data_IF_338911646552
#
_entry.id   IF_338911646552
#
_cell.length_a   1.000
_cell.length_b   1.000
_cell.length_c   1.000
_cell.angle_alpha   90.00
_cell.angle_beta   90.00
_cell.angle_gamma   90.00
#
_symmetry.space_group_name_H-M   'P 1'
#
loop_
_entity.id
_entity.type
_entity.pdbx_description
1 polymer ?
#
# COMPACT_ATOMS: atom_id res chain seq x y z
N UNK A 1 32.27 0.71 27.38
CA UNK A 1 31.06 1.62 27.21
C UNK A 1 30.75 1.31 25.37
N UNK A 2 30.05 1.21 24.66
CA UNK A 2 29.63 1.46 23.61
C UNK A 2 29.47 2.70 23.37
N UNK A 3 30.07 3.17 22.27
CA UNK A 3 30.15 4.42 21.46
C UNK A 3 28.63 4.36 20.47
N UNK A 4 27.98 5.65 20.80
CA UNK A 4 26.59 5.84 19.75
C UNK A 4 27.19 5.84 18.12
N UNK A 5 26.41 4.98 17.51
CA UNK A 5 27.05 4.84 16.04
C UNK A 5 26.54 5.75 15.25
N UNK A 6 27.87 6.26 14.44
CA UNK A 6 27.89 7.17 13.58
C UNK A 6 27.30 7.64 12.79
N UNK A 7 25.66 8.42 12.54
CA UNK A 7 25.24 8.86 12.11
C UNK A 7 25.43 9.05 10.28
N UNK A 8 26.08 9.64 10.26
CA UNK A 8 27.01 10.08 8.79
C UNK A 8 27.95 8.66 8.94
N UNK A 9 28.08 7.88 8.72
CA UNK A 9 28.58 6.60 8.48
C UNK A 9 27.51 5.49 8.10
N UNK A 10 25.97 5.56 8.47
CA UNK A 10 24.97 4.89 8.60
C UNK A 10 24.45 5.74 7.27
N UNK A 11 24.39 6.88 7.29
CA UNK A 11 23.10 7.68 6.40
C UNK A 11 24.54 7.93 5.03
N UNK A 12 24.50 6.48 4.22
CA UNK A 12 25.11 6.41 2.93
C UNK A 12 24.15 7.48 1.95
N UNK A 13 24.05 8.51 1.59
CA UNK A 13 23.31 9.58 0.75
C UNK A 13 23.48 8.38 -0.98
N UNK A 14 22.33 7.45 -1.06
CA UNK A 14 22.08 7.27 -2.20
C UNK A 14 21.06 8.15 -3.39
N UNK A 15 22.43 8.88 -3.60
CA UNK A 15 22.00 9.99 -5.14
C UNK A 15 21.17 9.51 -5.85
N UNK A 16 21.21 8.09 -6.13
CA UNK A 16 20.22 7.34 -7.14
C UNK A 16 18.66 7.75 -6.80
N UNK A 17 17.86 8.62 -7.49
CA UNK A 17 16.34 8.56 -7.16
C UNK A 17 15.64 7.47 -7.45
N UNK A 18 14.57 6.80 -6.72
CA UNK A 18 13.96 5.72 -6.84
C UNK A 18 13.52 5.83 -8.14
N UNK A 19 13.05 5.26 -8.59
CA UNK A 19 12.67 5.10 -10.37
C UNK A 19 12.32 3.47 -11.18
N UNK A 20 11.03 3.94 -11.09
CA UNK A 20 10.41 2.20 -12.20
C UNK A 20 11.05 3.34 -13.79
N UNK A 21 11.17 2.12 -14.42
CA UNK A 21 11.67 2.33 -15.78
C UNK A 21 10.43 1.13 -16.68
N UNK A 22 9.19 2.14 -17.30
CA UNK A 22 8.49 1.43 -18.06
C UNK A 22 8.85 1.15 -19.67
N UNK A 23 8.62 0.51 -20.43
CA UNK A 23 8.80 1.25 -21.71
C UNK A 23 9.56 1.84 -22.02
N UNK A 24 10.92 1.82 -22.07
CA UNK A 24 11.89 3.07 -22.19
C UNK A 24 12.10 4.16 -21.14
N UNK A 25 10.47 4.90 -20.82
CA UNK A 25 10.22 6.08 -20.10
C UNK A 25 10.24 5.57 -18.55
N UNK A 26 10.73 6.84 -17.97
CA UNK A 26 10.75 6.74 -16.69
C UNK A 26 9.91 7.19 -15.95
N UNK A 27 9.46 6.73 -14.56
CA UNK A 27 7.82 7.08 -13.96
C UNK A 27 8.33 7.77 -12.85
N UNK A 28 9.69 7.75 -12.29
CA UNK A 28 9.82 7.93 -11.56
C UNK A 28 9.39 7.34 -10.20
N UNK A 29 8.71 7.93 -9.46
CA UNK A 29 8.19 7.76 -7.81
C UNK A 29 6.64 7.08 -8.21
N UNK A 30 6.14 7.41 -9.47
CA UNK A 30 4.86 7.23 -9.66
C UNK A 30 4.04 8.70 -10.16
N UNK A 31 2.98 9.39 -9.67
CA UNK A 31 2.28 10.17 -10.24
C UNK A 31 2.48 11.22 -11.27
N UNK A 32 4.05 11.79 -10.66
CA UNK A 32 4.51 12.80 -11.31
C UNK A 32 6.42 12.43 -11.97
N UNK A 33 6.96 12.54 -12.99
CA UNK A 33 8.27 12.78 -12.81
C UNK A 33 8.50 13.71 -13.62
N UNK A 34 9.56 14.33 -13.06
CA UNK A 34 10.73 15.38 -14.22
C UNK A 34 11.82 14.95 -15.00
N UNK A 35 11.78 14.83 -16.15
CA UNK A 35 13.03 14.63 -17.01
C UNK A 35 13.70 15.20 -17.44
N UNK A 36 15.00 15.80 -16.56
CA UNK A 36 16.30 17.14 -16.36
C UNK A 36 17.08 16.60 -17.85
N UNK A 37 16.83 15.34 -18.64
CA UNK A 37 17.25 15.79 -20.42
C UNK A 37 16.58 16.40 -20.98
N UNK A 38 15.02 16.21 -21.07
CA UNK A 38 13.98 16.77 -21.99
C UNK A 38 13.86 18.50 -21.42
N UNK A 39 14.19 18.32 -20.45
CA UNK A 39 13.47 19.29 -19.38
C UNK A 39 12.27 19.54 -19.17
N UNK A 40 11.60 18.57 -19.18
CA UNK A 40 10.17 18.67 -19.10
C UNK A 40 9.67 17.18 -17.89
N UNK A 41 8.07 17.98 -17.40
CA UNK A 41 7.41 17.18 -16.50
C UNK A 41 6.65 16.49 -16.96
N UNK A 42 6.31 14.98 -16.89
CA UNK A 42 5.10 14.07 -17.50
C UNK A 42 4.35 13.66 -16.11
N UNK A 43 3.19 13.34 -15.96
CA UNK A 43 1.71 13.28 -15.29
C UNK A 43 1.71 11.45 -15.47
N UNK A 44 1.99 10.91 -14.66
CA UNK A 44 1.56 9.60 -15.21
C UNK A 44 -0.40 9.26 -14.40
N UNK A 45 -1.01 9.12 -15.45
CA UNK A 45 -2.27 8.96 -15.41
C UNK A 45 -2.84 7.58 -15.39
N UNK A 46 -3.20 6.79 -14.36
CA UNK A 46 -3.64 5.64 -14.23
C UNK A 46 -5.17 5.63 -14.91
N UNK A 47 -5.79 4.93 -16.13
CA UNK A 47 -7.03 4.99 -16.74
C UNK A 47 -7.48 3.65 -15.94
N UNK A 48 -7.10 2.52 -15.69
CA UNK A 48 -7.95 1.34 -14.81
C UNK A 48 -6.95 0.56 -14.65
N UNK A 49 -6.98 0.20 -13.06
CA UNK A 49 -6.03 -1.28 -12.73
C UNK A 49 -7.57 -2.40 -12.75
N UNK A 50 -7.26 -3.42 -13.27
CA UNK A 50 -7.40 -4.89 -13.22
C UNK A 50 -6.88 -5.50 -12.25
N UNK A 51 -7.11 -6.41 -11.11
CA UNK A 51 -6.56 -6.90 -10.22
C UNK A 51 -6.96 -8.79 -10.28
N UNK A 52 -6.12 -9.85 -10.19
CA UNK A 52 -6.41 -11.14 -9.98
C UNK A 52 -5.72 -12.02 -9.07
N UNK A 53 -6.50 -12.46 -8.26
CA UNK A 53 -5.57 -13.26 -7.27
C UNK A 53 -4.74 -14.46 -7.70
N UNK A 54 -4.28 -15.22 -7.29
CA UNK A 54 -3.75 -16.19 -8.08
C UNK A 54 -3.98 -17.73 -7.17
N UNK A 55 -4.56 -18.87 -7.64
CA UNK A 55 -4.53 -19.90 -6.51
C UNK A 55 -4.03 -20.85 -7.56
N UNK A 56 -3.47 -21.74 -6.50
CA UNK A 56 -2.94 -23.06 -7.27
C UNK A 56 -3.41 -23.72 -8.61
N UNK A 57 -5.04 -23.94 -9.10
CA UNK A 57 -5.64 -24.46 -9.90
C UNK A 57 -5.91 -23.14 -11.28
N UNK A 58 -6.46 -21.73 -10.49
CA UNK A 58 -7.09 -20.57 -11.08
C UNK A 58 -6.45 -19.58 -11.14
N UNK A 59 -7.41 -18.30 -11.52
CA UNK A 59 -7.09 -17.14 -11.28
C UNK A 59 -8.64 -16.58 -11.07
N UNK A 60 -8.95 -15.51 -9.87
CA UNK A 60 -9.88 -14.76 -9.30
C UNK A 60 -10.04 -13.27 -9.56
N UNK A 61 -11.20 -12.33 -10.77
CA UNK A 61 -10.80 -11.24 -10.54
C UNK A 61 -10.92 -10.92 -8.91
N UNK A 62 -10.08 -9.76 -8.58
CA UNK A 62 -10.66 -9.44 -7.01
C UNK A 62 -11.79 -8.40 -7.11
N UNK A 63 -12.52 -8.45 -6.51
CA UNK A 63 -13.46 -6.75 -6.37
C UNK A 63 -12.95 -5.63 -5.84
N UNK A 64 -13.13 -4.84 -7.02
CA UNK A 64 -12.93 -3.28 -6.59
C UNK A 64 -12.54 -2.77 -5.22
N UNK A 65 -13.60 -3.07 -4.16
CA UNK A 65 -13.51 -2.57 -2.57
C UNK A 65 -12.32 -3.20 -2.29
N UNK A 66 -11.78 -3.96 -2.92
CA UNK A 66 -10.26 -4.88 -2.31
C UNK A 66 -9.30 -4.38 -3.20
N UNK A 67 -9.14 -3.26 -3.55
CA UNK A 67 -7.72 -3.48 -4.80
C UNK A 67 -7.04 -2.60 -3.40
N UNK A 68 -5.82 -3.18 -3.51
CA UNK A 68 -4.75 -2.78 -2.42
C UNK A 68 -4.74 -3.64 -1.62
N UNK A 69 -5.47 -4.29 -0.97
CA UNK A 69 -5.68 -5.43 0.29
C UNK A 69 -4.75 -6.79 -0.56
N UNK A 70 -3.87 -6.99 0.18
CA UNK A 70 -2.75 -8.54 -0.90
C UNK A 70 -2.48 -9.37 0.71
N UNK A 71 -2.31 -10.31 0.69
CA UNK A 71 -2.42 -11.68 1.90
C UNK A 71 -1.02 -12.23 1.56
N UNK A 72 -0.01 -12.01 2.50
CA UNK A 72 1.77 -12.22 2.60
C UNK A 72 1.90 -13.76 2.09
N UNK A 73 0.73 -14.68 2.05
CA UNK A 73 1.11 -16.07 1.26
C UNK A 73 0.47 -15.90 0.08
N UNK A 74 0.33 -15.04 -0.66
CA UNK A 74 -0.53 -15.00 -2.06
C UNK A 74 -0.13 -14.70 -3.12
N UNK A 75 -0.57 -14.63 -4.51
CA UNK A 75 0.45 -13.78 -5.54
C UNK A 75 -0.60 -13.25 -6.04
N UNK A 76 -0.56 -12.10 -6.69
CA UNK A 76 -1.74 -11.17 -7.36
C UNK A 76 -1.22 -10.53 -9.01
N UNK A 77 -2.25 -10.66 -9.53
CA UNK A 77 -1.55 -9.78 -11.24
C UNK A 77 -2.33 -8.98 -11.26
N UNK A 78 -1.77 -7.68 -11.73
CA UNK A 78 -2.32 -6.70 -11.67
C UNK A 78 -1.75 -6.27 -13.14
N UNK A 79 -2.99 -5.74 -14.06
CA UNK A 79 -3.15 -5.06 -15.47
C UNK A 79 -3.18 -3.17 -14.96
N UNK A 80 -2.24 -2.82 -15.32
CA UNK A 80 -2.55 -1.43 -15.21
C UNK A 80 -2.27 -0.41 -16.46
N UNK A 81 -3.19 -0.10 -16.76
CA UNK A 81 -3.69 0.60 -17.95
C UNK A 81 -3.20 2.05 -17.48
N UNK A 82 -2.46 2.89 -18.40
CA UNK A 82 -1.93 4.63 -17.58
C UNK A 82 -1.34 4.95 -19.00
N UNK A 83 -1.51 6.52 -18.94
CA UNK A 83 -0.47 7.47 -19.71
C UNK A 83 0.33 8.05 -19.41
N UNK A 84 1.18 8.78 -20.27
CA UNK A 84 1.95 9.63 -20.22
C UNK A 84 1.69 10.77 -20.30
N UNK A 85 1.13 11.87 -19.68
CA UNK A 85 0.86 13.19 -20.20
C UNK A 85 2.04 13.88 -19.82
N UNK A 86 2.17 15.11 -20.69
CA UNK A 86 3.05 15.94 -20.52
C UNK A 86 2.74 16.96 -19.69
N UNK A 87 3.23 16.94 -18.32
CA UNK A 87 2.91 18.30 -17.75
C UNK A 87 3.75 19.54 -18.25
N UNK A 88 2.29 20.60 -18.44
CA UNK A 88 2.90 22.12 -18.62
C UNK A 88 4.04 22.52 -18.11
N UNK A 89 4.87 23.81 -18.48
CA UNK A 89 5.82 24.40 -18.02
C UNK A 89 5.14 25.23 -17.03
N UNK A 90 5.88 25.15 -16.04
CA UNK A 90 6.03 26.16 -14.93
C UNK A 90 6.04 27.21 -14.91
N UNK A 91 5.62 28.95 -15.68
CA UNK A 91 5.69 29.37 -16.14
C UNK A 91 7.04 30.38 -14.66
N UNK A 92 8.50 30.42 -14.53
CA UNK A 92 9.07 30.97 -14.05
C UNK A 92 8.34 32.40 -13.47
N UNK A 93 8.50 33.28 -14.29
CA UNK A 93 8.06 34.70 -15.12
C UNK A 93 6.40 35.21 -13.96
N UNK A 94 5.52 34.35 -14.03
CA UNK A 94 4.13 34.67 -13.27
C UNK A 94 3.55 34.08 -12.54
N UNK A 95 4.55 33.18 -11.59
CA UNK A 95 3.22 32.17 -10.79
C UNK A 95 2.24 31.73 -10.57
N UNK A 96 1.84 31.71 -11.91
CA UNK A 96 0.34 30.90 -12.93
C UNK A 96 0.80 30.10 -13.82
N UNK A 97 0.37 29.11 -13.23
CA UNK A 97 0.44 27.51 -14.24
C UNK A 97 -0.52 27.83 -15.59
N UNK A 98 0.45 28.56 -16.75
CA UNK A 98 -0.35 28.23 -18.02
C UNK A 98 -0.68 26.93 -18.41
N UNK A 99 -1.46 25.95 -18.03
CA UNK A 99 -1.85 24.62 -18.13
C UNK A 99 -2.53 24.38 -19.23
N UNK A 100 -1.90 24.57 -20.81
CA UNK A 100 -2.71 23.29 -21.56
C UNK A 100 -2.10 22.06 -21.23
N UNK A 101 -3.21 21.18 -20.89
CA UNK A 101 -2.91 19.82 -20.61
C UNK A 101 -3.16 19.10 -21.89
N UNK A 102 -2.35 18.88 -22.81
CA UNK A 102 -2.46 18.81 -24.23
C UNK A 102 -3.19 16.90 -23.81
N UNK A 103 -3.99 16.26 -23.78
CA UNK A 103 -4.02 14.74 -24.01
C UNK A 103 -3.69 14.13 -25.19
N UNK A 104 -2.19 14.09 -24.78
CA UNK A 104 -1.54 13.66 -25.96
C UNK A 104 -0.68 12.37 -25.92
N UNK A 105 -1.14 11.38 -24.52
CA UNK A 105 -0.35 10.40 -23.95
C UNK A 105 -0.76 9.41 -24.43
N UNK A 106 -0.29 8.31 -25.06
CA UNK A 106 -0.43 6.80 -25.84
C UNK A 106 -1.13 5.97 -24.51
N UNK A 107 -2.07 5.34 -24.37
CA UNK A 107 -2.41 4.29 -24.02
C UNK A 107 -1.45 3.16 -23.46
N UNK A 108 -0.73 2.63 -22.41
CA UNK A 108 0.19 1.85 -21.97
C UNK A 108 -0.27 0.87 -21.44
N UNK A 109 -0.03 0.14 -21.34
CA UNK A 109 -0.30 -1.76 -20.33
C UNK A 109 0.73 -2.02 -19.68
N UNK A 110 0.86 -2.27 -18.63
CA UNK A 110 1.53 -2.75 -17.48
C UNK A 110 1.47 -4.42 -16.93
N UNK A 111 1.79 -5.20 -16.34
CA UNK A 111 1.91 -6.00 -15.82
C UNK A 111 2.68 -6.40 -14.16
N UNK A 112 1.68 -5.86 -13.44
CA UNK A 112 2.69 -5.92 -11.65
C UNK A 112 2.35 -7.75 -11.23
N UNK A 113 2.98 -8.02 -10.79
CA UNK A 113 2.78 -9.55 -10.09
C UNK A 113 3.15 -9.30 -9.00
N UNK A 114 2.55 -8.66 -8.28
CA UNK A 114 2.71 -8.83 -6.58
C UNK A 114 3.09 -10.07 -6.06
N UNK A 115 4.15 -10.43 -5.23
CA UNK A 115 4.52 -11.82 -4.45
C UNK A 115 4.89 -11.45 -2.95
N UNK A 116 3.46 -12.34 -2.18
CA UNK A 116 3.39 -12.30 -0.78
C UNK A 116 5.05 -13.38 -0.87
N UNK A 117 5.29 -12.84 0.42
CA UNK A 117 6.57 -13.35 1.23
C UNK A 117 6.70 -14.83 1.49
N UNK A 118 5.68 -15.40 1.50
CA UNK A 118 5.16 -16.83 2.34
C UNK A 118 4.47 -17.20 1.29
N UNK A 119 3.85 -16.83 0.51
CA UNK A 119 3.15 -17.32 -1.28
C UNK A 119 3.86 -18.25 -1.46
N UNK A 120 3.91 -19.48 -1.90
CA UNK A 120 4.42 -21.02 -2.45
C UNK A 120 5.17 -20.59 -3.92
N UNK A 121 6.00 -21.34 -3.99
CA UNK A 121 7.32 -21.15 -4.83
C UNK A 121 5.87 -21.77 -6.16
N UNK A 122 5.37 -22.66 -5.99
CA UNK A 122 4.39 -23.04 -7.54
C UNK A 122 3.43 -22.23 -7.72
N UNK A 123 2.72 -21.07 -6.71
CA UNK A 123 1.85 -20.18 -7.13
C UNK A 123 2.53 -19.49 -7.72
N UNK A 124 4.21 -18.75 -6.97
CA UNK A 124 4.50 -17.56 -7.72
C UNK A 124 5.13 -18.49 -8.98
N UNK A 125 5.38 -19.32 -9.55
CA UNK A 125 5.68 -19.73 -10.90
C UNK A 125 4.74 -19.88 -11.87
N UNK A 126 3.24 -20.06 -10.89
CA UNK A 126 1.72 -19.93 -11.79
C UNK A 126 1.49 -18.81 -12.59
N UNK A 127 1.94 -17.79 -11.49
CA UNK A 127 1.42 -16.66 -11.65
C UNK A 127 2.21 -15.87 -13.16
N UNK A 128 3.06 -16.03 -13.00
CA UNK A 128 4.05 -15.93 -14.37
C UNK A 128 3.85 -16.66 -15.41
N UNK A 129 3.16 -17.87 -15.43
CA UNK A 129 2.71 -18.58 -16.92
C UNK A 129 1.19 -17.38 -16.89
N UNK A 130 0.17 -17.60 -16.24
CA UNK A 130 -1.10 -16.77 -15.98
C UNK A 130 -0.87 -15.41 -16.47
N UNK A 131 0.02 -14.67 -16.10
CA UNK A 131 0.33 -13.26 -16.91
C UNK A 131 0.53 -13.43 -18.52
N UNK A 132 1.24 -14.32 -18.65
CA UNK A 132 1.57 -14.40 -20.47
C UNK A 132 0.20 -14.56 -21.27
N UNK A 133 -1.06 -15.63 -20.26
CA UNK A 133 -1.95 -15.98 -21.24
C UNK A 133 -3.02 -14.93 -20.67
N UNK A 134 -2.55 -14.07 -19.58
CA UNK A 134 -3.50 -12.43 -19.60
C UNK A 134 -3.48 -11.51 -20.23
N UNK A 135 -2.21 -11.11 -21.03
CA UNK A 135 -1.54 -10.32 -21.62
C UNK A 135 -1.85 -10.36 -23.03
N UNK A 136 -3.09 -10.05 -23.09
CA UNK A 136 -3.44 -9.08 -24.50
C UNK A 136 -2.55 -8.55 -25.55
N UNK A 137 -2.37 -7.32 -24.38
CA UNK A 137 -1.25 -5.84 -25.30
C UNK A 137 0.21 -6.18 -25.58
N UNK A 138 0.89 -7.29 -24.88
CA UNK A 138 2.56 -7.63 -24.81
C UNK A 138 2.95 -6.37 -24.06
N UNK A 139 2.25 -6.55 -22.84
CA UNK A 139 3.05 -5.18 -22.40
C UNK A 139 4.03 -5.90 -20.78
N UNK A 140 5.11 -5.27 -20.52
CA UNK A 140 6.31 -5.62 -19.85
C UNK A 140 5.26 -6.34 -18.88
N UNK A 141 5.90 -6.87 -18.07
CA UNK A 141 6.19 -8.04 -17.02
C UNK A 141 6.63 -7.73 -15.76
N UNK A 142 6.43 -7.08 -14.55
CA UNK A 142 7.31 -6.41 -13.39
C UNK A 142 6.78 -7.34 -11.97
N UNK A 143 7.84 -8.62 -11.89
CA UNK A 143 7.81 -8.83 -10.59
C UNK A 143 8.22 -7.68 -9.47
N UNK A 144 6.46 -7.28 -8.47
CA UNK A 144 7.00 -6.74 -7.32
C UNK A 144 7.00 -7.84 -6.26
N UNK A 145 7.69 -7.45 -5.16
CA UNK A 145 8.14 -8.57 -4.11
C UNK A 145 7.98 -7.48 -3.00
N UNK A 146 6.94 -8.16 -1.63
CA UNK A 146 6.79 -7.94 -0.64
C UNK A 146 8.26 -7.47 0.00
N UNK A 147 7.72 -5.96 1.06
CA UNK A 147 8.75 -5.53 1.32
C UNK A 147 10.01 -4.84 0.40
N UNK A 148 9.84 -4.93 -1.20
CA UNK A 148 10.53 -3.96 -1.42
C UNK A 148 9.70 -3.11 -2.88
N UNK A 149 8.27 -3.34 -2.61
CA UNK A 149 7.55 -2.83 -3.61
C UNK A 149 8.12 -1.09 -3.79
N UNK A 150 8.29 -0.99 -4.75
CA UNK A 150 8.36 0.49 -5.48
C UNK A 150 7.45 1.38 -5.11
N UNK A 151 7.90 2.79 -4.91
CA UNK A 151 6.78 3.83 -4.83
C UNK A 151 5.44 3.81 -6.30
N UNK A 152 6.08 3.67 -7.20
CA UNK A 152 4.98 3.50 -8.20
C UNK A 152 3.62 2.67 -8.25
N UNK A 153 4.11 1.58 -7.60
CA UNK A 153 3.31 0.61 -7.12
C UNK A 153 2.94 0.77 -6.00
N UNK A 154 2.93 1.37 -5.28
CA UNK A 154 2.25 1.76 -3.66
C UNK A 154 1.24 2.56 -4.11
N UNK A 155 1.51 3.60 -5.12
CA UNK A 155 0.69 5.33 -4.99
C UNK A 155 -0.31 4.33 -6.06
N UNK A 156 -0.37 3.80 -6.87
CA UNK A 156 -1.83 3.01 -7.22
C UNK A 156 -2.83 2.67 -6.71
N UNK A 157 -2.95 2.18 -5.12
CA UNK A 157 -3.86 2.36 -4.37
C UNK A 157 -3.95 3.53 -3.45
N UNK A 158 -3.38 4.94 -3.73
CA UNK A 158 -3.85 6.27 -3.12
C UNK A 158 -3.83 5.98 -1.36
N UNK A 159 -2.61 5.59 -0.90
CA UNK A 159 -2.65 5.57 0.49
C UNK A 159 -3.53 4.28 1.37
N UNK A 160 -4.00 3.43 1.33
CA UNK A 160 -4.72 2.11 1.30
C UNK A 160 -3.96 1.07 0.99
N UNK A 161 -2.52 0.87 0.81
CA UNK A 161 -1.90 -0.57 0.48
C UNK A 161 -2.07 -1.49 1.99
N UNK A 162 -2.75 -2.23 1.70
CA UNK A 162 -2.59 -2.90 2.82
C UNK A 162 -1.96 -4.86 2.90
N UNK A 163 -0.91 -5.20 3.73
CA UNK A 163 -0.93 -6.27 3.53
C UNK A 163 -1.41 -7.00 4.77
N UNK A 164 -2.06 -8.10 4.62
CA UNK A 164 -3.01 -8.74 5.43
C UNK A 164 -2.16 -10.34 5.82
N UNK A 165 -1.80 -10.51 6.92
CA UNK A 165 -1.60 -12.04 7.67
C UNK A 165 -2.19 -13.11 6.73
N UNK A 166 -1.60 -14.50 6.28
CA UNK A 166 -1.97 -15.86 6.14
C UNK A 166 -2.37 -15.74 3.96
N UNK A 167 -3.99 -16.35 3.98
CA UNK A 167 -4.16 -16.50 2.76
C UNK A 167 -5.50 -15.91 2.12
N UNK A 168 -5.43 -15.18 1.35
CA UNK A 168 -7.22 -14.57 1.06
C UNK A 168 -8.24 -15.47 1.16
N UNK A 169 -8.02 -16.88 0.62
CA UNK A 169 -9.32 -17.45 0.50
C UNK A 169 -9.29 -18.82 1.25
N UNK A 170 -8.65 -18.57 2.96
CA UNK A 170 -8.78 -19.49 3.81
C UNK A 170 -9.05 -18.44 5.28
N UNK A 171 -9.84 -18.69 5.99
CA UNK A 171 -10.09 -18.25 6.86
C UNK A 171 -9.60 -19.46 8.01
N UNK A 172 -8.10 -19.87 8.44
CA UNK A 172 -7.98 -19.81 9.35
C UNK A 172 -9.06 -19.79 10.37
N UNK A 173 -9.00 -20.29 11.98
CA UNK A 173 -9.94 -20.15 12.71
C UNK A 173 -8.74 -19.21 13.40
N UNK A 174 -9.15 -18.14 13.43
CA UNK A 174 -8.16 -16.90 14.13
C UNK A 174 -8.51 -16.72 15.75
N UNK A 175 -7.32 -16.83 16.67
CA UNK A 175 -7.55 -16.64 17.96
C UNK A 175 -8.51 -15.41 18.71
N UNK A 176 -7.89 -14.58 17.89
CA UNK A 176 -8.87 -13.41 18.15
C UNK A 176 -9.22 -13.06 17.46
N UNK A 177 -10.38 -12.34 17.58
CA UNK A 177 -11.04 -11.36 16.46
C UNK A 177 -10.74 -9.98 16.13
N UNK A 178 -9.34 -9.30 17.15
CA UNK A 178 -8.50 -8.38 16.98
C UNK A 178 -7.78 -8.66 15.85
N UNK A 179 -7.66 -7.99 14.77
CA UNK A 179 -6.26 -7.61 14.08
C UNK A 179 -5.38 -6.41 14.57
N UNK A 180 -4.34 -6.43 14.17
CA UNK A 180 -3.40 -5.40 14.60
C UNK A 180 -2.18 -5.02 13.32
N UNK A 181 -2.28 -3.73 13.15
CA UNK A 181 -1.80 -3.02 11.75
C UNK A 181 -0.80 -2.27 12.17
N UNK A 182 0.44 -2.18 11.65
CA UNK A 182 1.50 -0.99 11.43
C UNK A 182 1.10 -0.04 10.29
N UNK A 183 1.41 0.61 10.61
CA UNK A 183 1.45 2.21 9.73
C UNK A 183 2.91 2.25 9.36
N UNK A 184 2.94 2.39 7.76
CA UNK A 184 4.69 2.83 7.22
C UNK A 184 4.25 3.64 6.40
N UNK A 185 5.23 5.24 6.26
CA UNK A 185 4.68 5.78 5.07
C UNK A 185 5.27 7.31 5.54
N UNK A 186 6.01 8.33 4.64
CA UNK A 186 5.85 9.40 4.85
C UNK A 186 5.30 10.41 3.93
N UNK A 187 4.28 9.92 2.85
CA UNK A 187 3.57 10.66 1.54
C UNK A 187 2.72 9.84 1.60
N UNK A 188 1.97 10.74 1.51
CA UNK A 188 0.41 10.36 1.60
C UNK A 188 0.15 9.52 0.73
N UNK A 189 0.18 9.25 -0.30
CA UNK A 189 0.02 8.08 -1.80
C UNK A 189 0.65 6.94 -1.71
N UNK A 190 2.02 7.38 -1.08
CA UNK A 190 2.88 5.89 -0.32
C UNK A 190 2.50 5.63 1.05
N UNK A 191 1.67 5.49 1.89
CA UNK A 191 1.43 4.97 3.04
C UNK A 191 0.63 3.64 3.05
N UNK A 192 0.81 2.91 3.94
CA UNK A 192 0.58 1.62 3.96
C UNK A 192 0.69 1.02 5.22
N UNK A 193 -0.22 0.00 5.32
CA UNK A 193 -0.65 -0.92 6.48
C UNK A 193 -0.06 -3.07 5.99
N UNK A 194 0.61 -3.02 7.57
CA UNK A 194 0.98 -4.79 7.12
C UNK A 194 0.38 -5.13 8.88
N UNK A 195 -0.35 -6.28 8.51
CA UNK A 195 -1.15 -6.83 9.72
C UNK A 195 0.24 -7.75 10.65
N UNK A 196 0.35 -7.13 11.56
CA UNK A 196 0.61 -7.97 12.60
C UNK A 196 -0.01 -8.85 13.19
N UNK A 197 0.74 -10.00 14.25
CA UNK A 197 -0.13 -10.72 15.13
C UNK A 197 -0.48 -9.87 16.33
N UNK A 198 -1.42 -10.18 17.28
CA UNK A 198 -1.90 -9.14 18.27
C UNK A 198 -0.87 -9.62 19.36
N UNK A 199 0.04 -8.58 19.38
CA UNK A 199 0.78 -9.32 20.69
C UNK A 199 1.36 -7.01 21.10
N UNK A 200 1.68 -7.11 22.53
CA UNK A 200 2.08 -5.64 23.06
C UNK A 200 3.87 -5.42 22.44
N UNK A 201 4.77 -6.71 22.57
CA UNK A 201 6.03 -7.28 21.71
C UNK A 201 5.57 -6.43 20.33
N UNK A 202 4.64 -6.41 19.36
CA UNK A 202 5.27 -5.82 18.54
C UNK A 202 4.63 -4.16 18.53
N UNK A 203 4.13 -3.48 19.34
CA UNK A 203 4.01 -1.81 19.37
C UNK A 203 5.72 -1.04 19.28
N UNK A 204 5.51 -0.46 19.26
CA UNK A 204 6.95 0.72 18.56
C UNK A 204 6.11 1.99 18.69
N UNK A 205 6.97 2.76 20.55
CA UNK A 205 6.59 4.41 20.51
C UNK A 205 6.35 5.38 19.13
N UNK A 206 7.52 5.07 18.14
CA UNK A 206 7.34 5.71 17.12
C UNK A 206 6.95 5.91 15.50
N UNK A 207 5.64 4.94 16.03
CA UNK A 207 5.13 4.75 14.51
C UNK A 207 3.23 4.50 15.27
N UNK A 208 2.33 4.34 14.31
CA UNK A 208 1.15 4.51 14.27
C UNK A 208 0.33 2.61 13.95
N UNK A 209 -0.41 2.44 15.07
CA UNK A 209 -1.19 1.14 15.01
C UNK A 209 -2.53 1.34 14.64
N UNK A 210 -3.22 0.56 14.09
CA UNK A 210 -4.49 0.44 13.64
C UNK A 210 -4.91 -0.60 14.21
N UNK A 211 -5.64 -1.22 15.41
CA UNK A 211 -6.37 -2.17 15.95
C UNK A 211 -7.90 -2.41 15.00
N UNK A 212 -8.46 -3.48 14.57
CA UNK A 212 -9.79 -3.81 13.62
C UNK A 212 -10.41 -4.59 14.80
N UNK A 213 -12.20 -4.55 15.52
CA UNK A 213 -12.60 -5.55 15.79
C UNK A 213 -13.69 -5.63 14.81
N UNK A 214 -13.53 -6.78 13.81
CA UNK A 214 -14.98 -7.12 12.93
C UNK A 214 -16.17 -7.21 13.55
N UNK A 215 -16.36 -7.79 14.71
CA UNK A 215 -17.47 -8.14 15.12
C UNK A 215 -18.18 -6.88 15.75
N UNK A 216 -17.62 -5.76 16.39
CA UNK A 216 -18.24 -4.67 16.83
C UNK A 216 -18.11 -3.66 16.25
N UNK A 217 -16.99 -3.91 14.53
CA UNK A 217 -16.88 -2.62 13.92
C UNK A 217 -16.52 -1.44 14.41
N UNK A 218 -15.06 -2.06 15.30
CA UNK A 218 -14.77 -0.95 15.66
C UNK A 218 -13.15 -0.81 14.83
N UNK A 219 -12.40 0.20 14.66
CA UNK A 219 -11.08 1.19 14.25
C UNK A 219 -10.69 1.99 15.67
N UNK A 220 -9.76 1.05 16.17
CA UNK A 220 -8.96 2.08 17.02
C UNK A 220 -7.45 2.75 16.05
N UNK A 221 -6.89 3.85 16.02
CA UNK A 221 -5.92 4.35 15.92
C UNK A 221 -5.35 4.72 17.03
N UNK A 222 -4.10 3.93 17.15
CA UNK A 222 -3.29 4.24 18.76
C UNK A 222 -1.94 4.82 18.25
N UNK A 223 -1.58 5.97 18.18
CA UNK A 223 -0.10 6.65 18.32
C UNK A 223 0.96 6.08 19.33
N UNK A 224 2.21 5.79 18.97
CA UNK A 224 3.54 6.15 19.69
C UNK A 224 3.68 7.49 20.04
N UNK A 225 4.25 7.47 21.70
CA UNK A 225 4.53 9.01 22.13
C UNK A 225 5.66 9.63 21.29
N UNK A 226 6.56 8.86 20.59
CA UNK A 226 7.46 9.48 19.69
C UNK A 226 7.33 9.76 17.99
N UNK A 227 5.79 9.43 17.99
CA UNK A 227 5.36 9.56 16.37
C UNK A 227 5.34 10.94 16.30
N UNK A 228 6.05 11.45 14.93
CA UNK A 228 5.61 12.89 14.90
C UNK A 228 4.14 13.61 14.39
N UNK A 229 3.89 14.67 14.33
CA UNK A 229 2.77 14.57 13.75
C UNK A 229 2.35 15.07 13.07
N UNK A 230 2.94 14.84 12.00
CA UNK A 230 2.79 14.76 10.18
C UNK A 230 2.36 13.26 10.02
N UNK A 231 3.14 12.86 10.59
CA UNK A 231 3.12 10.53 10.35
C UNK A 231 1.64 10.21 11.12
N UNK A 232 1.33 11.21 12.45
CA UNK A 232 0.10 11.09 12.76
C UNK A 232 -1.28 11.67 12.25
N UNK A 233 -0.74 12.39 11.63
CA UNK A 233 -1.87 12.88 10.62
C UNK A 233 -1.99 12.11 9.28
N UNK A 234 -1.00 11.60 8.53
CA UNK A 234 -0.86 10.49 7.28
C UNK A 234 -1.75 9.18 7.90
N UNK A 235 -1.24 8.84 9.27
CA UNK A 235 -1.65 7.42 9.44
C UNK A 235 -3.51 7.55 9.95
N UNK A 236 -4.01 8.75 10.25
CA UNK A 236 -5.95 8.96 10.63
C UNK A 236 -6.03 9.21 8.88
N UNK A 237 -5.46 10.20 8.47
CA UNK A 237 -6.05 10.25 6.55
C UNK A 237 -6.13 8.65 6.38
N UNK A 238 -4.73 7.92 6.48
CA UNK A 238 -4.94 6.63 5.52
C UNK A 238 -6.17 5.75 6.27
N UNK A 239 -6.54 5.89 7.62
CA UNK A 239 -7.30 4.81 8.36
C UNK A 239 -8.89 5.64 7.78
N UNK A 240 -8.83 6.73 7.75
CA UNK A 240 -10.55 7.24 6.98
C UNK A 240 -10.68 6.74 6.21
N UNK A 241 -9.66 6.54 4.97
CA UNK A 241 -9.85 6.12 3.49
C UNK A 241 -10.39 4.44 3.89
N UNK A 242 -9.11 4.09 4.60
CA UNK A 242 -9.71 2.17 4.84
C UNK A 242 -11.38 2.18 5.50
N UNK A 243 -11.94 2.83 6.19
CA UNK A 243 -12.81 3.42 7.08
C UNK A 243 -14.29 3.32 6.06
N UNK A 244 -13.71 4.32 5.24
CA UNK A 244 -14.83 4.89 4.47
C UNK A 244 -15.09 3.65 2.71
N UNK A 245 -14.01 3.49 2.44
CA UNK A 245 -13.45 2.60 1.37
C UNK A 245 -14.72 1.17 2.11
N UNK A 246 -13.99 0.51 3.06
CA UNK A 246 -14.40 -0.55 3.63
C UNK A 246 -14.22 -1.99 3.17
N UNK A 247 -12.91 -2.43 2.92
CA UNK A 247 -12.40 -3.68 2.21
C UNK A 247 -13.04 -4.86 2.61
N UNK A 248 -12.91 -5.76 1.63
CA UNK A 248 -13.96 -7.27 2.56
C UNK A 248 -12.76 -7.86 3.59
N UNK A 249 -12.14 -7.50 3.53
CA UNK A 249 -10.85 -8.29 4.03
C UNK A 249 -10.82 -7.91 5.75
N UNK A 250 -11.35 -7.00 5.79
CA UNK A 250 -11.72 -6.44 7.09
C UNK A 250 -12.77 -7.09 8.12
N UNK A 251 -13.47 -7.50 7.30
CA UNK A 251 -14.80 -8.29 7.47
C UNK A 251 -15.64 -7.76 8.63
N UNK A 252 -15.61 -6.48 8.45
CA UNK A 252 -16.58 -5.20 8.80
C UNK A 252 -18.58 -6.10 8.73
N UNK A 253 -19.01 -5.95 10.03
CA UNK A 253 -20.07 -6.89 9.92
C UNK A 253 -21.32 -6.00 8.89
N UNK A 254 -21.86 -6.08 8.24
CA UNK A 254 -22.58 -5.26 6.99
C UNK A 254 -23.86 -4.51 7.28
N UNK A 255 -24.07 -5.60 8.74
CA UNK A 255 -25.55 -5.14 9.48
C UNK A 255 -25.30 -4.16 10.41
N UNK A 256 -24.09 -3.23 10.41
CA UNK A 256 -24.33 -2.08 11.46
C UNK A 256 -23.37 -1.22 10.09
N UNK A 257 -24.60 -0.18 9.68
CA UNK A 257 -24.59 0.95 8.99
C UNK A 257 -22.92 1.89 9.34
N UNK A 258 -22.54 1.85 10.35
CA UNK A 258 -21.03 3.13 11.00
C UNK A 258 -19.98 1.82 11.58
N UNK A 259 -18.90 2.49 11.69
CA UNK A 259 -17.79 2.06 11.98
C UNK A 259 -17.04 2.25 12.95
N UNK A 260 -17.15 2.51 13.92
CA UNK A 260 -16.62 3.39 15.59
C UNK A 260 -15.08 3.50 15.00
N UNK A 261 -14.94 4.64 15.31
CA UNK A 261 -13.75 4.61 14.77
C UNK A 261 -13.18 6.16 16.12
N UNK A 262 -12.50 5.14 16.83
CA UNK A 262 -11.17 6.20 18.12
C UNK A 262 -9.64 6.08 17.85
N UNK A 263 -9.33 7.57 17.87
CA UNK A 263 -7.97 7.74 17.83
C UNK A 263 -7.63 8.42 19.28
N UNK A 264 -6.09 7.27 19.83
CA UNK A 264 -5.64 7.74 21.14
C UNK A 264 -4.28 7.18 21.12
N UNK A 265 -3.62 7.83 21.94
CA UNK A 265 -1.85 7.86 22.27
C UNK A 265 -1.23 6.97 23.31
N UNK A 266 -0.30 7.02 22.95
CA UNK A 266 0.58 6.18 24.09
C UNK A 266 0.14 6.74 25.38
N UNK A 267 0.45 6.10 26.91
CA UNK A 267 -0.20 6.98 28.04
C UNK A 267 -1.56 7.12 28.31
N UNK A 268 -2.56 7.54 26.75
CA UNK A 268 -4.09 7.39 26.95
C UNK A 268 -5.07 6.03 26.67
N UNK A 269 -4.24 5.02 27.08
CA UNK A 269 -4.62 3.76 26.94
C UNK A 269 -6.08 3.78 27.61
N UNK A 270 -7.00 3.47 26.29
CA UNK A 270 -8.69 2.98 27.58
C UNK A 270 -8.71 1.38 27.18
N UNK A 271 -9.70 1.17 28.02
CA UNK A 271 -9.90 -0.14 28.31
C UNK A 271 -10.25 -0.91 27.05
N UNK A 272 -10.74 -0.75 25.87
CA UNK A 272 -10.96 -1.13 24.78
C UNK A 272 -9.74 -1.47 24.24
N UNK A 273 -8.47 -0.86 24.26
CA UNK A 273 -7.20 -0.90 24.24
C UNK A 273 -6.68 -2.48 24.98
N UNK A 274 -7.09 -2.10 25.66
CA UNK A 274 -6.16 -3.44 26.91
C UNK A 274 -6.87 -4.68 26.13
N UNK A 275 -8.40 -4.59 26.01
CA UNK A 275 -8.96 -5.88 25.76
C UNK A 275 -8.23 -6.09 24.74
N UNK A 276 -8.44 -5.37 23.16
CA UNK A 276 -7.64 -6.18 22.47
C UNK A 276 -5.93 -6.50 22.40
N UNK A 277 -5.03 -6.21 23.11
CA UNK A 277 -3.93 -6.54 23.04
C UNK A 277 -3.86 -7.46 24.12
N UNK A 278 -5.05 -8.11 25.30
CA UNK A 278 -4.88 -8.99 26.08
C UNK A 278 -5.39 -10.02 26.03
N UNK A 279 -6.34 -9.73 24.72
CA UNK A 279 -7.23 -11.15 24.49
C UNK A 279 -6.21 -12.74 24.14
N UNK A 280 -6.47 -13.56 25.16
CA UNK A 280 -5.56 -14.59 24.99
C UNK A 280 -5.74 -15.31 23.60
N UNK A 281 -4.30 -15.37 22.74
CA UNK A 281 -4.15 -15.96 21.87
C UNK A 281 -4.38 -17.61 22.69
N UNK A 282 -5.33 -18.56 23.41
CA UNK A 282 -5.11 -19.20 23.66
C UNK A 282 -5.06 -20.84 22.35
#
# INVERSE_FOLDING_TARGET
>A
MLKPADVNKMLIKQDIPVNMILEQASLGRGKHWYDPIELRGHDIQTISLNVWHVSENERYEVSKSSYGQFHSDDVYIIRWRYKLVASGFHSITTGKASVRKTDTGRDRVAYLIWQGVNASPNEKGISVLMTVFLDEEKGPHIHVIQEREEATFIQLFDGTFTIHMGKRNQSKERKSHWRLYVFLGEIEVENHWWELPIDSTNLRSRTSFLFIDNVKNIMLLWHGCGTTDEQRFLANKSAMKLRERRPEEFHFNCEREDIEFCEIQEGDEIDLFWTAINERTQ
#
